data_IF_425128524391
#
_entry.id   IF_425128524391
#
_cell.length_a   1.000
_cell.length_b   1.000
_cell.length_c   1.000
_cell.angle_alpha   90.00
_cell.angle_beta   90.00
_cell.angle_gamma   90.00
#
_symmetry.space_group_name_H-M   'P 1'
#
loop_
_entity.id
_entity.type
_entity.pdbx_description
1 polymer ?
#
# COMPACT_ATOMS: atom_id res chain seq x y z
N UNK A 1 42.84 -26.01 -42.65
CA UNK A 1 41.90 -24.36 -41.84
C UNK A 1 40.67 -24.30 -41.69
N UNK A 2 40.44 -24.70 -40.43
CA UNK A 2 38.70 -24.80 -40.01
C UNK A 2 38.49 -23.20 -38.74
N UNK A 3 38.31 -22.23 -39.16
CA UNK A 3 37.59 -21.31 -38.05
C UNK A 3 37.18 -21.70 -37.05
N UNK A 4 37.31 -21.85 -35.93
CA UNK A 4 36.15 -21.78 -34.66
C UNK A 4 35.57 -21.29 -34.36
N UNK A 5 34.42 -21.78 -34.27
CA UNK A 5 33.13 -21.06 -34.18
C UNK A 5 33.06 -19.77 -32.73
N UNK A 6 32.68 -18.39 -33.14
CA UNK A 6 32.38 -17.48 -31.99
C UNK A 6 31.61 -18.02 -31.25
N UNK A 7 31.97 -18.44 -29.82
CA UNK A 7 31.03 -18.49 -28.40
C UNK A 7 30.94 -16.96 -27.93
N UNK A 8 29.86 -16.06 -27.96
CA UNK A 8 29.56 -15.54 -27.26
C UNK A 8 29.82 -15.64 -26.08
N UNK A 9 30.80 -14.67 -25.43
CA UNK A 9 31.10 -14.50 -23.87
C UNK A 9 29.68 -14.31 -23.40
N UNK A 10 28.94 -14.46 -22.63
CA UNK A 10 27.85 -13.91 -21.54
C UNK A 10 28.44 -12.35 -21.48
N UNK A 11 27.05 -11.70 -22.03
CA UNK A 11 27.00 -10.48 -21.79
C UNK A 11 26.71 -10.15 -20.02
N UNK A 12 28.36 -9.22 -20.10
CA UNK A 12 29.12 -8.69 -18.96
C UNK A 12 28.01 -7.84 -18.24
N UNK A 13 27.03 -7.76 -16.82
CA UNK A 13 26.28 -6.76 -16.22
C UNK A 13 26.85 -5.96 -16.10
N UNK A 14 25.92 -4.39 -16.08
CA UNK A 14 26.29 -3.05 -16.02
C UNK A 14 25.43 -2.58 -14.92
N UNK A 15 25.72 -1.73 -14.49
CA UNK A 15 25.27 -0.87 -13.22
C UNK A 15 24.27 0.05 -14.05
N UNK A 16 22.83 -0.06 -14.04
CA UNK A 16 21.46 0.53 -14.54
C UNK A 16 21.51 1.42 -13.03
N UNK A 17 22.20 3.23 -13.06
CA UNK A 17 21.19 3.51 -11.87
C UNK A 17 21.19 5.17 -12.31
N UNK A 18 20.17 4.95 -12.21
CA UNK A 18 19.52 6.64 -13.11
C UNK A 18 17.84 6.53 -13.61
N UNK A 19 17.62 6.99 -14.47
CA UNK A 19 16.17 6.85 -14.77
C UNK A 19 16.28 6.48 -15.95
N UNK A 20 15.23 5.53 -16.46
CA UNK A 20 14.63 4.97 -17.66
C UNK A 20 13.37 5.97 -17.89
N UNK A 21 13.21 6.65 -19.19
CA UNK A 21 12.43 7.53 -19.73
C UNK A 21 11.54 6.00 -20.79
N UNK A 22 10.60 5.33 -20.67
CA UNK A 22 10.46 3.85 -21.35
C UNK A 22 8.77 4.29 -21.78
N UNK A 23 8.97 3.99 -22.97
CA UNK A 23 7.28 4.04 -23.45
C UNK A 23 7.00 2.58 -24.25
N UNK A 24 6.00 1.85 -24.02
CA UNK A 24 5.48 0.89 -24.31
C UNK A 24 4.30 1.28 -25.60
N UNK A 25 4.78 1.38 -26.74
CA UNK A 25 3.67 1.70 -27.45
C UNK A 25 2.94 0.53 -27.94
N UNK A 26 3.39 -0.57 -28.70
CA UNK A 26 2.18 -1.31 -29.28
C UNK A 26 3.14 -2.73 -29.28
N UNK A 27 2.51 -3.81 -29.95
CA UNK A 27 3.00 -4.77 -30.29
C UNK A 27 2.08 -5.35 -31.45
N UNK A 28 2.76 -6.59 -32.64
CA UNK A 28 1.90 -6.97 -33.52
C UNK A 28 2.23 -8.29 -33.56
N UNK A 29 0.69 -8.74 -34.00
CA UNK A 29 1.19 -10.27 -34.52
C UNK A 29 1.46 -11.25 -33.16
N UNK A 30 0.30 -11.09 -31.80
CA UNK A 30 0.60 -11.85 -30.71
C UNK A 30 0.09 -12.94 -31.14
N UNK A 31 0.81 -14.15 -30.52
CA UNK A 31 -0.26 -15.49 -31.24
C UNK A 31 -1.22 -15.77 -30.44
N UNK A 32 -2.72 -15.77 -30.66
CA UNK A 32 -3.62 -16.10 -29.52
C UNK A 32 -3.62 -17.10 -28.38
N UNK A 33 -3.85 -16.65 -27.34
CA UNK A 33 -3.83 -17.41 -25.85
C UNK A 33 -4.72 -18.34 -25.88
N UNK A 34 -5.94 -17.85 -26.19
CA UNK A 34 -7.61 -18.35 -26.24
C UNK A 34 -7.55 -20.06 -26.37
N UNK A 35 -6.72 -20.08 -27.15
CA UNK A 35 -6.89 -21.51 -27.46
C UNK A 35 -6.20 -22.70 -26.96
N UNK A 36 -5.11 -22.26 -26.41
CA UNK A 36 -4.33 -22.71 -25.53
C UNK A 36 -4.90 -22.73 -24.21
N UNK A 37 -5.59 -21.43 -23.32
CA UNK A 37 -5.95 -22.32 -22.22
C UNK A 37 -7.46 -22.76 -22.02
N UNK A 38 -8.04 -23.10 -22.86
CA UNK A 38 -9.41 -24.14 -23.55
C UNK A 38 -8.51 -25.69 -23.47
N UNK A 39 -7.15 -25.82 -24.14
CA UNK A 39 -6.83 -27.08 -24.08
C UNK A 39 -6.66 -27.41 -22.46
N UNK A 40 -6.20 -26.41 -21.73
CA UNK A 40 -6.13 -26.74 -20.44
C UNK A 40 -6.88 -27.12 -19.95
N UNK A 41 -8.20 -26.30 -20.17
CA UNK A 41 -9.51 -26.54 -19.28
C UNK A 41 -9.74 -28.06 -20.01
N UNK A 42 -10.06 -28.34 -20.75
CA UNK A 42 -10.32 -29.59 -21.18
C UNK A 42 -9.83 -30.37 -20.16
N UNK A 43 -8.31 -30.70 -20.16
CA UNK A 43 -7.57 -31.57 -19.86
C UNK A 43 -7.84 -31.96 -17.79
N UNK A 44 -8.36 -30.55 -17.50
CA UNK A 44 -8.32 -30.56 -16.02
C UNK A 44 -10.12 -30.60 -15.82
N UNK A 45 -10.75 -30.97 -16.45
CA UNK A 45 -12.35 -31.04 -16.82
C UNK A 45 -11.88 -32.58 -16.64
N UNK A 46 -11.18 -33.44 -17.16
CA UNK A 46 -10.92 -34.80 -17.58
C UNK A 46 -10.65 -35.48 -16.02
N UNK A 47 -10.03 -34.42 -15.49
CA UNK A 47 -9.70 -35.34 -13.81
C UNK A 47 -10.74 -34.73 -12.23
N UNK A 48 -12.09 -34.38 -13.04
CA UNK A 48 -13.07 -34.79 -11.91
C UNK A 48 -13.60 -35.93 -11.32
N UNK A 49 -13.26 -36.26 -9.70
CA UNK A 49 -13.91 -37.00 -9.27
C UNK A 49 -15.21 -37.55 -9.36
N UNK A 50 -16.36 -38.11 -9.90
CA UNK A 50 -17.96 -37.95 -9.87
C UNK A 50 -18.30 -37.86 -9.09
N UNK A 51 -18.58 -36.61 -8.67
CA UNK A 51 -20.01 -36.60 -7.38
C UNK A 51 -21.03 -36.85 -7.90
N UNK A 52 -21.29 -37.83 -6.90
CA UNK A 52 -22.70 -38.69 -6.69
C UNK A 52 -23.65 -37.28 -6.40
N UNK A 53 -24.97 -38.22 -7.01
CA UNK A 53 -27.05 -37.83 -6.12
C UNK A 53 -27.26 -36.68 -7.14
N UNK A 54 -28.18 -37.08 -8.09
CA UNK A 54 -29.30 -36.45 -8.63
C UNK A 54 -29.96 -37.34 -9.75
N UNK A 55 -31.45 -37.63 -9.05
CA UNK A 55 -32.58 -37.96 -9.18
C UNK A 55 -32.93 -38.61 -10.50
N UNK A 56 -32.89 -39.89 -11.08
CA UNK A 56 -34.20 -40.20 -11.69
C UNK A 56 -35.16 -39.68 -11.90
N UNK A 57 -35.76 -39.37 -13.17
CA UNK A 57 -37.06 -39.06 -13.24
C UNK A 57 -37.24 -39.36 -15.06
N UNK A 58 -37.78 -39.74 -16.23
CA UNK A 58 -38.25 -40.12 -16.89
C UNK A 58 -39.13 -38.82 -18.16
N UNK A 59 -38.87 -38.92 -19.27
CA UNK A 59 -39.59 -37.65 -20.11
C UNK A 59 -41.02 -38.10 -20.56
N UNK A 60 -41.72 -36.92 -20.06
CA UNK A 60 -42.74 -37.06 -20.74
C UNK A 60 -43.19 -35.91 -22.07
N UNK A 61 -43.35 -36.68 -23.00
CA UNK A 61 -43.39 -35.75 -24.39
C UNK A 61 -44.56 -34.66 -24.54
N UNK A 62 -44.09 -33.15 -25.02
CA UNK A 62 -44.95 -32.52 -25.74
C UNK A 62 -43.97 -31.65 -26.55
N UNK A 63 -44.75 -31.30 -27.84
CA UNK A 63 -44.64 -30.82 -29.08
C UNK A 63 -43.76 -29.46 -28.91
N UNK A 64 -43.14 -28.84 -29.79
CA UNK A 64 -43.80 -27.13 -30.64
C UNK A 64 -42.65 -26.50 -30.03
N UNK A 65 -41.90 -25.88 -31.26
CA UNK A 65 -41.62 -24.04 -31.82
C UNK A 65 -40.70 -23.98 -30.52
N UNK A 66 -39.54 -23.58 -31.86
CA UNK A 66 -38.36 -22.42 -32.52
C UNK A 66 -37.27 -22.02 -30.95
N UNK A 67 -36.81 -23.06 -30.28
CA UNK A 67 -36.03 -22.22 -29.19
C UNK A 67 -34.68 -21.56 -29.88
N UNK A 68 -34.59 -20.02 -29.62
CA UNK A 68 -33.15 -19.26 -30.04
C UNK A 68 -32.20 -19.93 -30.10
N UNK A 69 -31.31 -19.78 -30.60
CA UNK A 69 -29.86 -19.79 -30.48
C UNK A 69 -29.47 -19.03 -29.13
N UNK A 70 -28.98 -20.42 -28.39
CA UNK A 70 -28.36 -20.03 -27.05
C UNK A 70 -26.82 -19.45 -27.51
N UNK A 71 -26.47 -18.44 -27.38
CA UNK A 71 -25.14 -18.05 -27.47
C UNK A 71 -24.92 -18.13 -26.26
N UNK A 72 -24.04 -19.15 -26.23
CA UNK A 72 -22.50 -19.80 -25.40
C UNK A 72 -22.18 -18.24 -24.94
N UNK A 73 -22.31 -17.67 -24.05
CA UNK A 73 -21.46 -16.55 -23.51
C UNK A 73 -20.45 -16.67 -23.36
N UNK A 74 -19.98 -15.93 -24.27
CA UNK A 74 -17.80 -16.60 -24.45
C UNK A 74 -17.49 -15.34 -23.08
N UNK A 75 -17.41 -16.12 -21.88
CA UNK A 75 -16.75 -15.58 -20.67
C UNK A 75 -15.37 -15.83 -20.44
N UNK A 76 -14.41 -15.39 -20.40
CA UNK A 76 -13.11 -15.10 -20.15
C UNK A 76 -12.31 -15.66 -21.27
N UNK A 77 -11.09 -14.84 -21.74
CA UNK A 77 -9.93 -14.61 -20.71
C UNK A 77 -9.00 -13.03 -21.01
N UNK A 78 -8.53 -11.95 -20.43
CA UNK A 78 -8.43 -11.33 -20.35
C UNK A 78 -6.59 -10.99 -20.70
N UNK A 79 -6.88 -10.28 -22.06
CA UNK A 79 -5.86 -9.72 -23.23
C UNK A 79 -4.78 -9.31 -22.59
N UNK A 80 -3.95 -9.02 -23.50
CA UNK A 80 -2.02 -8.92 -22.97
C UNK A 80 -1.83 -7.49 -22.33
N UNK A 81 -0.54 -7.82 -21.49
CA UNK A 81 -0.22 -6.87 -21.31
C UNK A 81 1.59 -6.94 -21.33
N UNK A 82 2.22 -5.89 -21.10
CA UNK A 82 3.62 -5.66 -21.08
C UNK A 82 4.17 -5.39 -19.37
N UNK A 83 5.00 -6.33 -18.92
CA UNK A 83 6.06 -6.09 -17.94
C UNK A 83 7.51 -6.16 -18.77
N UNK A 84 8.13 -4.96 -17.25
CA UNK A 84 9.26 -4.93 -17.89
C UNK A 84 10.14 -5.11 -16.30
N UNK A 85 11.30 -6.44 -16.62
CA UNK A 85 11.86 -6.94 -15.28
C UNK A 85 13.64 -6.10 -15.65
N UNK A 86 13.75 -6.31 -14.27
CA UNK A 86 15.43 -6.10 -14.60
C UNK A 86 15.72 -6.68 -13.12
N UNK A 87 16.80 -7.66 -13.67
CA UNK A 87 17.32 -8.43 -12.65
C UNK A 87 16.62 -9.34 -11.80
N UNK A 88 15.77 -9.63 -12.49
CA UNK A 88 14.07 -10.62 -11.68
C UNK A 88 13.06 -9.70 -11.04
N UNK A 89 13.02 -8.43 -11.21
CA UNK A 89 12.43 -7.19 -10.24
C UNK A 89 11.55 -6.35 -11.19
N UNK A 90 10.39 -6.55 -11.22
CA UNK A 90 9.24 -5.93 -12.27
C UNK A 90 9.18 -4.97 -11.74
N UNK A 91 9.70 -4.06 -12.57
CA UNK A 91 9.28 -2.79 -12.39
C UNK A 91 8.82 -1.41 -13.22
N UNK A 92 8.31 -1.94 -14.32
CA UNK A 92 6.99 -1.85 -14.75
C UNK A 92 6.31 -2.36 -15.68
N UNK A 93 4.46 -1.63 -15.34
CA UNK A 93 3.72 -2.74 -16.22
C UNK A 93 2.62 -1.89 -17.03
N UNK A 94 2.22 -1.99 -18.08
CA UNK A 94 1.16 -1.80 -18.64
C UNK A 94 -0.53 -2.38 -18.35
N UNK A 95 -1.02 -1.35 -18.54
CA UNK A 95 -2.35 -1.83 -18.64
C UNK A 95 -3.05 -2.92 -19.81
N UNK A 96 -4.13 -3.76 -18.91
CA UNK A 96 -4.40 -5.01 -19.59
C UNK A 96 -5.44 -4.75 -21.11
N UNK A 97 -5.13 -4.51 -22.35
CA UNK A 97 -5.62 -4.40 -23.46
C UNK A 97 -6.69 -5.95 -23.74
N UNK A 98 -8.08 -5.94 -23.74
CA UNK A 98 -8.87 -7.15 -24.29
C UNK A 98 -8.44 -7.37 -25.17
N UNK A 99 -8.14 -8.74 -25.94
CA UNK A 99 -8.80 -9.22 -27.24
C UNK A 99 -8.10 -8.88 -28.13
N UNK A 100 -6.76 -8.50 -28.32
CA UNK A 100 -6.29 -8.06 -29.25
C UNK A 100 -5.06 -8.71 -29.29
N UNK A 101 -4.30 -8.87 -30.65
CA UNK A 101 -3.32 -9.33 -31.26
C UNK A 101 -2.71 -8.50 -31.55
N UNK A 102 -2.76 -7.25 -31.64
CA UNK A 102 -2.23 -6.10 -32.31
C UNK A 102 -2.28 -4.90 -31.25
N UNK A 103 -2.23 -4.96 -29.71
CA UNK A 103 -2.19 -4.75 -28.83
C UNK A 103 -1.26 -2.88 -28.53
N UNK A 104 -2.12 -1.78 -28.66
CA UNK A 104 -1.41 -0.03 -28.58
C UNK A 104 -2.07 0.40 -27.24
N UNK A 105 -0.99 0.39 -26.46
CA UNK A 105 -0.57 0.66 -24.55
C UNK A 105 -0.35 2.12 -24.79
N UNK A 106 0.50 2.70 -25.76
CA UNK A 106 1.18 3.66 -25.29
C UNK A 106 1.35 4.80 -24.18
N UNK A 107 1.99 4.07 -22.84
CA UNK A 107 1.75 3.59 -21.96
C UNK A 107 3.39 4.17 -21.58
N UNK A 108 3.42 5.24 -20.82
CA UNK A 108 5.11 6.12 -20.72
C UNK A 108 5.15 5.62 -19.32
N UNK A 109 6.60 5.27 -18.98
CA UNK A 109 6.83 5.14 -17.33
C UNK A 109 8.20 5.79 -17.37
N UNK A 110 8.38 7.20 -16.31
CA UNK A 110 9.84 6.96 -15.41
C UNK A 110 10.15 6.20 -14.64
N UNK A 111 11.03 4.74 -15.03
CA UNK A 111 11.33 4.03 -14.10
C UNK A 111 12.35 4.48 -13.78
N UNK A 112 12.72 4.51 -11.76
CA UNK A 112 14.08 4.49 -11.29
C UNK A 112 14.52 3.17 -11.56
N UNK A 113 15.93 2.90 -12.03
CA UNK A 113 16.72 1.89 -11.90
C UNK A 113 17.85 1.74 -11.08
N UNK A 114 18.27 1.05 -10.31
CA UNK A 114 19.55 1.41 -9.11
C UNK A 114 19.60 -0.32 -10.02
N UNK A 115 20.40 -1.68 -10.42
CA UNK A 115 19.94 -2.60 -10.87
C UNK A 115 21.64 -2.85 -11.67
N UNK A 116 21.87 -4.50 -11.58
CA UNK A 116 23.21 -5.01 -11.91
C UNK A 116 22.51 -5.64 -13.18
N UNK A 117 22.12 -5.47 -14.32
CA UNK A 117 21.69 -6.42 -15.47
C UNK A 117 22.67 -6.60 -16.52
N UNK A 118 22.02 -7.72 -17.06
CA UNK A 118 22.91 -7.67 -18.25
C UNK A 118 22.03 -7.35 -19.68
N UNK A 119 20.95 -7.41 -19.58
CA UNK A 119 19.57 -6.86 -20.07
C UNK A 119 18.42 -6.56 -19.64
N UNK A 120 17.04 -6.13 -20.09
CA UNK A 120 15.99 -5.41 -19.42
C UNK A 120 15.01 -6.75 -20.48
N UNK A 121 14.04 -7.12 -19.64
CA UNK A 121 13.41 -8.37 -20.09
C UNK A 121 11.90 -7.38 -20.05
N UNK A 122 11.68 -7.24 -21.64
CA UNK A 122 10.19 -7.12 -21.22
C UNK A 122 9.08 -8.50 -21.56
N UNK A 123 8.61 -8.64 -21.06
CA UNK A 123 7.96 -10.29 -21.14
C UNK A 123 6.37 -9.61 -20.69
N UNK A 124 5.70 -9.99 -22.03
CA UNK A 124 4.45 -9.91 -23.05
C UNK A 124 3.92 -11.02 -22.43
N UNK A 125 2.53 -10.80 -21.61
CA UNK A 125 1.85 -11.94 -20.94
C UNK A 125 0.07 -11.44 -21.17
N UNK A 126 -0.52 -12.87 -21.51
CA UNK A 126 -2.13 -12.86 -21.44
C UNK A 126 -2.74 -12.55 -20.08
N UNK A 127 -3.62 -12.41 -19.44
CA UNK A 127 -4.19 -12.15 -18.34
C UNK A 127 -5.32 -12.55 -17.99
N UNK A 128 -5.05 -14.03 -18.06
CA UNK A 128 -6.39 -14.91 -17.42
C UNK A 128 -6.58 -14.91 -16.73
N UNK A 129 -8.08 -15.41 -16.16
CA UNK A 129 -8.56 -15.46 -14.97
C UNK A 129 -7.69 -16.31 -13.78
N UNK A 130 -7.40 -16.89 -14.44
CA UNK A 130 -6.06 -18.55 -13.56
C UNK A 130 -4.90 -18.03 -13.20
N UNK A 131 -4.70 -16.70 -13.68
CA UNK A 131 -2.99 -16.37 -13.80
C UNK A 131 -2.37 -16.31 -14.78
N UNK A 132 -2.00 -15.02 -14.98
CA UNK A 132 -0.69 -14.56 -16.22
C UNK A 132 -0.04 -15.65 -16.62
N UNK A 133 -0.25 -15.65 -17.96
CA UNK A 133 0.89 -16.76 -19.19
C UNK A 133 1.52 -15.98 -19.70
N UNK A 134 2.74 -16.52 -19.76
CA UNK A 134 3.70 -15.53 -20.74
C UNK A 134 3.70 -16.16 -22.28
N UNK A 135 3.29 -15.37 -22.62
CA UNK A 135 3.33 -15.04 -24.45
C UNK A 135 4.95 -15.11 -24.54
N UNK A 136 5.58 -14.32 -24.24
CA UNK A 136 7.03 -14.51 -24.72
C UNK A 136 7.99 -12.74 -24.19
N UNK A 137 9.49 -13.05 -24.51
CA UNK A 137 10.19 -12.32 -23.83
C UNK A 137 10.62 -11.33 -25.35
N UNK A 138 11.04 -10.02 -25.18
CA UNK A 138 11.52 -8.93 -25.20
C UNK A 138 12.82 -8.60 -24.76
N UNK A 139 14.50 -8.93 -25.22
CA UNK A 139 15.61 -8.22 -24.52
C UNK A 139 16.43 -7.65 -24.96
N UNK A 140 16.85 -6.27 -24.21
CA UNK A 140 17.21 -5.20 -24.75
C UNK A 140 18.72 -5.16 -24.17
N UNK A 141 19.70 -5.39 -24.65
CA UNK A 141 20.82 -5.05 -23.67
C UNK A 141 21.24 -4.09 -23.25
N UNK A 142 21.74 -4.21 -21.34
CA UNK A 142 21.92 -3.32 -20.59
C UNK A 142 22.70 -1.80 -21.65
N UNK A 143 24.09 -2.66 -22.32
CA UNK A 143 25.08 -1.58 -22.50
C UNK A 143 24.77 -0.84 -23.57
N UNK A 144 23.63 -1.47 -24.35
CA UNK A 144 22.40 0.15 -25.50
C UNK A 144 22.05 0.69 -24.81
N UNK A 145 20.94 0.69 -22.92
CA UNK A 145 20.46 1.44 -22.98
C UNK A 145 21.51 2.20 -21.65
N UNK A 146 22.50 1.87 -20.73
CA UNK A 146 23.62 3.00 -20.46
C UNK A 146 23.95 3.54 -21.18
N UNK A 147 24.20 3.62 -22.91
CA UNK A 147 24.70 4.86 -23.80
C UNK A 147 23.81 6.18 -23.90
N UNK A 148 22.91 6.01 -23.31
CA UNK A 148 21.70 7.41 -23.03
C UNK A 148 21.03 7.59 -24.15
N UNK A 149 21.85 7.28 -25.68
CA UNK A 149 21.05 7.45 -26.83
C UNK A 149 19.39 7.06 -27.08
N UNK A 150 18.40 8.05 -27.44
CA UNK A 150 17.20 7.31 -27.92
C UNK A 150 16.85 6.40 -28.21
N UNK A 151 16.38 5.23 -28.29
CA UNK A 151 16.07 4.06 -28.97
C UNK A 151 14.63 4.27 -29.23
N UNK A 152 14.08 3.66 -30.43
CA UNK A 152 12.87 3.34 -30.79
C UNK A 152 13.06 2.84 -32.01
N UNK A 153 12.43 1.00 -31.88
CA UNK A 153 12.25 0.37 -33.08
C UNK A 153 11.57 -0.61 -32.51
N UNK A 154 11.41 -1.88 -33.37
CA UNK A 154 10.43 -3.10 -33.37
C UNK A 154 11.61 -4.28 -32.68
N UNK A 155 11.18 -4.32 -31.42
CA UNK A 155 12.17 -5.91 -30.97
C UNK A 155 11.23 -7.07 -31.35
N UNK A 156 11.69 -8.29 -31.82
CA UNK A 156 11.22 -9.25 -31.82
C UNK A 156 10.83 -10.00 -30.69
N UNK A 157 9.23 -10.68 -30.52
CA UNK A 157 8.74 -11.35 -29.46
C UNK A 157 9.60 -12.76 -29.62
N UNK A 158 10.70 -13.25 -29.11
CA UNK A 158 10.98 -14.57 -28.48
C UNK A 158 9.73 -15.70 -27.59
N UNK A 159 9.56 -16.64 -28.06
CA UNK A 159 8.90 -17.41 -26.92
C UNK A 159 9.48 -18.23 -26.10
N UNK A 160 8.34 -18.71 -25.25
CA UNK A 160 9.26 -19.52 -24.25
C UNK A 160 10.76 -20.48 -24.60
N UNK A 161 10.47 -20.59 -25.57
CA UNK A 161 10.85 -22.18 -26.53
C UNK A 161 12.67 -21.26 -26.53
N UNK A 162 12.43 -20.02 -27.13
CA UNK A 162 14.34 -19.39 -27.16
C UNK A 162 13.15 -18.75 -28.55
N UNK A 163 13.40 -19.80 -29.25
CA UNK A 163 12.87 -19.22 -30.72
C UNK A 163 11.59 -18.06 -31.02
N UNK A 164 12.02 -17.45 -32.16
CA UNK A 164 10.84 -16.09 -32.49
C UNK A 164 9.92 -17.16 -33.02
N UNK A 165 8.60 -16.51 -33.15
CA UNK A 165 7.18 -16.41 -32.94
C UNK A 165 7.38 -16.38 -34.73
N UNK A 166 6.13 -16.08 -35.69
CA UNK A 166 6.34 -15.39 -36.89
C UNK A 166 7.37 -14.32 -37.34
N UNK A 167 7.73 -13.95 -38.13
CA UNK A 167 8.58 -13.07 -38.65
C UNK A 167 8.44 -11.57 -38.27
N UNK A 168 7.47 -11.83 -37.81
CA UNK A 168 6.71 -9.96 -37.59
C UNK A 168 6.43 -9.69 -36.34
N UNK A 169 5.94 -11.35 -35.48
CA UNK A 169 5.84 -10.74 -33.93
C UNK A 169 6.79 -9.88 -33.50
N UNK A 170 6.09 -8.81 -32.89
CA UNK A 170 7.31 -7.49 -32.43
C UNK A 170 6.56 -6.90 -31.15
N UNK A 171 7.24 -6.28 -29.90
CA UNK A 171 7.22 -5.26 -29.88
C UNK A 171 7.82 -3.75 -29.89
N UNK A 172 7.05 -2.91 -29.93
CA UNK A 172 7.45 -1.42 -30.23
C UNK A 172 7.89 -0.90 -28.84
N UNK A 173 9.20 -0.31 -28.67
CA UNK A 173 9.48 0.14 -27.48
C UNK A 173 9.96 1.55 -27.88
N UNK A 174 9.61 2.74 -27.41
CA UNK A 174 10.88 3.66 -27.37
C UNK A 174 11.14 3.79 -26.29
N UNK A 175 12.84 4.14 -25.85
CA UNK A 175 13.22 4.28 -24.55
C UNK A 175 14.51 4.93 -24.55
N UNK A 176 14.96 6.01 -23.32
CA UNK A 176 16.10 6.37 -23.07
C UNK A 176 16.62 6.63 -21.55
N UNK A 177 17.58 6.66 -21.65
CA UNK A 177 18.29 6.37 -20.28
C UNK A 177 19.42 7.55 -19.33
N UNK A 178 18.65 8.03 -18.37
CA UNK A 178 19.77 8.56 -17.83
C UNK A 178 20.48 9.16 -16.42
N UNK A 179 21.60 8.14 -16.98
CA UNK A 179 22.37 8.23 -15.64
C UNK A 179 22.15 8.85 -14.69
N UNK A 180 22.30 8.70 -13.54
CA UNK A 180 22.26 9.91 -12.25
C UNK A 180 23.13 10.72 -12.18
N UNK A 181 24.25 10.14 -12.56
CA UNK A 181 25.55 11.33 -12.74
C UNK A 181 25.72 12.28 -13.76
N UNK A 182 24.76 12.20 -14.90
CA UNK A 182 24.15 12.95 -15.70
C UNK A 182 23.36 13.89 -15.44
N UNK A 183 22.33 13.19 -14.89
CA UNK A 183 21.19 13.63 -14.85
C UNK A 183 20.67 15.33 -14.35
N UNK A 184 20.42 16.48 -14.70
CA UNK A 184 20.01 17.18 -13.72
C UNK A 184 19.16 17.21 -12.55
N UNK A 185 18.30 16.69 -12.16
CA UNK A 185 17.22 16.19 -10.81
C UNK A 185 17.90 15.79 -10.03
N UNK A 186 19.18 15.22 -10.31
CA UNK A 186 20.29 14.79 -8.81
C UNK A 186 21.34 15.56 -8.44
N UNK A 187 21.44 16.84 -9.44
CA UNK A 187 22.38 17.58 -8.99
C UNK A 187 22.28 18.69 -7.79
N UNK A 188 21.28 18.68 -7.08
CA UNK A 188 20.84 19.71 -5.90
C UNK A 188 19.51 18.28 -5.19
N UNK A 189 20.14 18.50 -3.66
CA UNK A 189 19.49 18.28 -2.98
C UNK A 189 17.67 18.40 -3.16
N UNK A 190 16.64 17.88 -2.85
CA UNK A 190 14.87 18.32 -3.07
C UNK A 190 14.71 19.70 -2.38
N UNK A 191 15.12 20.15 -1.53
CA UNK A 191 14.40 21.10 -0.63
C UNK A 191 15.63 22.21 -1.93
N UNK A 192 16.81 22.05 -2.29
CA UNK A 192 17.72 22.54 -2.74
C UNK A 192 17.81 22.86 -4.43
N UNK A 193 17.01 22.33 -4.45
CA UNK A 193 16.68 22.98 -6.14
C UNK A 193 15.80 24.06 -6.85
N UNK A 194 16.54 25.04 -7.06
CA UNK A 194 16.20 26.36 -7.04
C UNK A 194 14.83 26.38 -8.36
N UNK A 195 14.97 25.33 -8.82
CA UNK A 195 13.42 25.47 -9.90
C UNK A 195 12.43 24.40 -9.28
N UNK A 196 12.91 23.35 -8.64
CA UNK A 196 11.58 22.49 -8.12
C UNK A 196 12.11 22.60 -6.77
N UNK A 197 11.47 23.11 -6.00
CA UNK A 197 11.64 22.83 -4.43
C UNK A 197 10.77 21.98 -3.70
N UNK A 198 10.74 20.88 -3.90
CA UNK A 198 9.54 19.86 -3.84
C UNK A 198 9.66 18.35 -4.90
N UNK A 199 8.94 17.00 -4.45
CA UNK A 199 8.84 16.06 -5.17
C UNK A 199 8.14 16.57 -6.80
N UNK A 200 8.56 15.94 -7.65
CA UNK A 200 7.51 16.23 -8.90
C UNK A 200 6.32 15.49 -9.32
N UNK A 201 5.09 15.44 -9.90
CA UNK A 201 4.72 14.26 -10.39
C UNK A 201 3.94 13.52 -9.04
N UNK A 202 3.88 14.06 -7.97
CA UNK A 202 3.16 14.10 -6.50
C UNK A 202 1.53 14.07 -6.83
N UNK A 203 0.57 12.97 -6.17
CA UNK A 203 -0.57 13.66 -6.49
C UNK A 203 -1.06 15.11 -5.43
N UNK A 204 -0.21 15.18 -4.29
CA UNK A 204 -0.71 16.14 -4.25
C UNK A 204 0.74 17.61 -4.46
N UNK A 205 0.51 18.74 -4.83
CA UNK A 205 1.85 19.37 -5.23
C UNK A 205 2.35 19.73 -3.28
N UNK A 206 3.58 20.47 -3.88
CA UNK A 206 4.48 21.42 -2.83
C UNK A 206 3.62 21.98 -2.47
N UNK A 207 3.01 22.50 -1.19
CA UNK A 207 2.38 23.44 -0.20
C UNK A 207 3.27 24.38 0.23
N UNK A 208 3.13 25.72 0.30
CA UNK A 208 3.96 27.05 0.99
C UNK A 208 3.56 27.35 2.24
N UNK A 209 3.60 27.92 3.56
CA UNK A 209 3.36 28.82 4.37
C UNK A 209 2.71 28.16 5.66
N UNK A 210 3.05 26.49 5.48
CA UNK A 210 2.63 25.50 6.59
C UNK A 210 3.59 25.55 7.57
N UNK A 211 3.18 25.36 8.85
CA UNK A 211 4.21 25.26 9.76
C UNK A 211 3.74 23.78 10.11
N UNK A 212 5.21 23.01 10.47
CA UNK A 212 5.11 21.88 11.03
C UNK A 212 5.77 21.40 12.13
N UNK A 213 5.43 20.93 13.25
CA UNK A 213 5.71 20.31 14.28
C UNK A 213 6.59 18.65 14.17
N UNK A 214 7.38 18.68 14.75
CA UNK A 214 8.09 16.87 14.98
C UNK A 214 8.09 16.75 15.95
N UNK A 215 7.63 15.80 16.24
CA UNK A 215 7.09 15.15 17.52
C UNK A 215 8.12 13.83 18.19
N UNK A 216 8.53 13.64 18.95
CA UNK A 216 9.62 12.94 19.12
C UNK A 216 8.94 11.94 20.04
N UNK A 217 8.28 10.62 20.30
CA UNK A 217 7.67 9.57 20.98
C UNK A 217 6.16 10.39 20.78
N UNK A 218 5.20 9.89 21.98
CA UNK A 218 4.30 10.54 22.40
C UNK A 218 3.93 11.52 22.95
N UNK A 219 5.27 11.75 24.08
CA UNK A 219 4.86 12.42 25.29
C UNK A 219 6.35 12.83 25.42
N UNK A 220 6.73 14.28 25.80
CA UNK A 220 7.92 14.80 26.41
C UNK A 220 7.86 15.32 28.01
N UNK A 221 8.48 15.12 28.40
CA UNK A 221 8.32 16.02 30.03
C UNK A 221 9.29 17.00 29.84
N UNK A 222 8.82 18.04 30.56
CA UNK A 222 9.67 19.35 30.83
C UNK A 222 10.87 18.96 31.42
N UNK A 223 11.76 19.85 30.69
CA UNK A 223 13.40 19.32 31.08
C UNK A 223 14.26 17.43 30.77
N UNK A 224 13.15 16.74 30.43
CA UNK A 224 13.89 15.51 30.07
C UNK A 224 15.24 15.61 28.89
N UNK A 225 14.98 16.61 27.42
CA UNK A 225 15.69 16.87 26.47
C UNK A 225 16.22 18.16 26.73
N UNK A 226 17.53 18.23 26.33
CA UNK A 226 18.16 18.91 26.33
C UNK A 226 18.27 20.56 25.32
N UNK A 227 18.60 21.61 25.76
CA UNK A 227 18.48 22.63 25.08
C UNK A 227 18.98 22.51 23.76
N UNK A 228 18.57 23.30 22.61
CA UNK A 228 19.24 22.83 21.37
C UNK A 228 18.44 24.18 20.67
N UNK A 229 20.01 25.32 20.80
CA UNK A 229 20.25 26.15 19.69
C UNK A 229 19.96 25.87 18.44
N UNK A 230 19.04 27.29 17.51
CA UNK A 230 18.64 26.81 16.08
C UNK A 230 19.22 28.86 15.54
N UNK A 231 19.09 28.82 14.44
CA UNK A 231 19.53 29.83 13.94
C UNK A 231 18.36 30.87 14.27
N UNK A 232 18.81 32.11 14.60
CA UNK A 232 18.64 33.62 14.95
C UNK A 232 18.48 33.50 16.37
N UNK A 233 19.40 32.63 17.32
CA UNK A 233 19.19 32.60 18.76
C UNK A 233 18.07 32.10 18.89
N UNK A 234 17.31 31.04 18.24
CA UNK A 234 15.80 30.43 18.93
C UNK A 234 16.36 29.11 19.74
N UNK A 235 15.64 28.94 20.47
CA UNK A 235 15.48 27.68 21.01
C UNK A 235 14.46 26.56 20.42
N UNK A 236 14.90 25.32 20.15
CA UNK A 236 14.34 24.14 19.70
C UNK A 236 13.13 23.61 20.68
N UNK A 237 12.15 23.95 20.21
CA UNK A 237 10.85 23.67 21.52
C UNK A 237 10.15 22.05 20.94
N UNK A 238 10.95 21.38 22.18
CA UNK A 238 10.54 19.84 21.87
C UNK A 238 8.47 20.06 22.05
N UNK A 239 7.97 19.28 21.15
CA UNK A 239 6.38 19.22 21.22
C UNK A 239 5.66 17.98 22.34
N UNK A 240 4.82 17.82 23.06
CA UNK A 240 4.04 16.39 23.31
C UNK A 240 3.14 15.88 22.16
N UNK A 241 3.53 15.16 21.29
CA UNK A 241 2.03 14.60 20.38
C UNK A 241 0.87 14.56 21.21
N UNK A 242 0.79 13.18 21.93
CA UNK A 242 -0.64 13.26 22.00
C UNK A 242 -1.21 13.86 23.20
N UNK A 243 -0.20 14.97 23.92
CA UNK A 243 -1.14 16.12 24.33
C UNK A 243 -1.07 17.52 23.59
N UNK A 244 -0.70 17.66 22.69
CA UNK A 244 -0.72 18.48 21.67
C UNK A 244 -2.37 17.75 20.64
N UNK A 245 -2.23 16.56 20.20
CA UNK A 245 -3.86 15.45 20.15
C UNK A 245 -5.00 16.25 20.91
N UNK A 246 -4.87 16.09 22.15
CA UNK A 246 -5.87 16.10 23.32
C UNK A 246 -6.28 17.48 23.12
N UNK A 247 -5.38 18.61 23.30
CA UNK A 247 -5.97 19.96 23.12
C UNK A 247 -6.20 20.33 21.86
N UNK A 248 -6.00 19.76 21.00
CA UNK A 248 -6.31 19.89 19.48
C UNK A 248 -8.26 19.45 19.27
N UNK A 249 -8.31 18.38 20.28
CA UNK A 249 -9.26 17.69 20.08
C UNK A 249 -10.41 18.47 21.15
N UNK A 250 -10.05 18.39 21.89
CA UNK A 250 -10.50 19.69 23.26
C UNK A 250 -11.11 20.77 22.98
N UNK A 251 -10.41 21.74 21.91
CA UNK A 251 -10.74 22.94 20.92
C UNK A 251 -11.50 22.92 19.78
N UNK A 252 -11.71 21.74 19.35
CA UNK A 252 -12.31 21.44 18.25
C UNK A 252 -14.19 21.63 18.37
N UNK A 253 -14.56 22.58 17.17
CA UNK A 253 -15.74 23.06 17.07
C UNK A 253 -16.79 22.47 15.80
N UNK A 254 -16.10 21.92 15.51
CA UNK A 254 -16.51 21.24 13.82
C UNK A 254 -16.28 19.71 13.35
N UNK A 255 -14.99 19.32 13.59
CA UNK A 255 -14.94 18.29 12.77
C UNK A 255 -13.79 17.61 13.94
N UNK A 256 -13.44 16.31 13.93
CA UNK A 256 -12.22 15.85 14.27
C UNK A 256 -12.31 13.98 12.84
N UNK A 257 -11.65 13.98 12.69
CA UNK A 257 -11.43 12.82 11.42
C UNK A 257 -10.29 11.75 12.40
N UNK A 258 -10.49 10.67 12.75
CA UNK A 258 -8.99 9.74 12.66
C UNK A 258 -8.95 8.63 12.02
N UNK A 259 -7.88 8.38 10.98
CA UNK A 259 -7.96 7.55 10.56
C UNK A 259 -6.72 6.51 11.24
N UNK A 260 -6.78 5.40 11.60
CA UNK A 260 -5.81 4.32 12.25
C UNK A 260 -5.77 2.77 11.69
N UNK A 261 -4.33 2.40 11.59
CA UNK A 261 -4.49 0.77 11.38
C UNK A 261 -4.94 0.60 12.75
N UNK A 262 -4.77 1.08 14.36
CA UNK A 262 -5.64 0.07 14.99
C UNK A 262 -6.71 1.73 15.70
N UNK A 263 -7.22 1.68 16.93
CA UNK A 263 -7.28 2.74 17.54
C UNK A 263 -7.69 1.76 18.99
N UNK A 264 -7.18 2.47 20.05
CA UNK A 264 -8.14 1.74 21.52
C UNK A 264 -8.78 2.90 22.30
N UNK A 265 -9.93 2.55 22.55
CA UNK A 265 -11.11 3.25 23.01
C UNK A 265 -10.64 4.20 24.64
N UNK A 266 -9.75 2.99 25.14
CA UNK A 266 -9.23 3.22 26.70
C UNK A 266 -7.67 3.61 27.25
N UNK A 267 -7.24 4.12 25.92
CA UNK A 267 -5.84 5.09 26.19
C UNK A 267 -5.97 6.34 26.79
N UNK A 268 -5.32 6.75 27.58
CA UNK A 268 -5.34 8.33 27.53
C UNK A 268 -4.12 9.03 27.17
N UNK A 269 -4.72 10.05 26.66
CA UNK A 269 -3.92 10.89 25.67
C UNK A 269 -2.70 11.17 26.60
N UNK A 270 -3.06 12.04 27.79
CA UNK A 270 -1.78 12.49 28.69
C UNK A 270 -1.83 11.65 29.90
N UNK A 271 -0.76 11.84 30.26
CA UNK A 271 -0.26 10.63 31.69
C UNK A 271 -0.01 11.49 32.69
N UNK A 272 1.31 12.25 31.85
CA UNK A 272 1.74 12.89 33.07
C UNK A 272 1.76 14.25 32.13
N UNK A 273 0.82 15.16 32.66
CA UNK A 273 0.64 16.96 32.32
C UNK A 273 1.47 17.59 32.88
N UNK A 274 1.85 18.39 31.81
CA UNK A 274 2.72 19.58 31.80
C UNK A 274 2.43 20.62 33.29
N UNK A 275 3.34 20.84 34.03
CA UNK A 275 2.51 21.87 34.98
C UNK A 275 2.41 23.28 33.98
N UNK A 276 3.23 23.75 33.30
CA UNK A 276 3.27 24.62 32.41
C UNK A 276 1.98 24.83 31.69
N UNK A 277 1.36 23.59 31.54
CA UNK A 277 -0.17 23.25 30.58
C UNK A 277 -1.14 22.15 31.17
N UNK A 278 -2.07 23.31 31.46
CA UNK A 278 -3.04 22.78 32.13
C UNK A 278 -3.91 21.59 31.25
N UNK A 279 -4.67 20.77 31.45
CA UNK A 279 -5.68 20.47 30.61
C UNK A 279 -6.79 20.40 31.07
N UNK A 280 -7.47 21.39 30.07
CA UNK A 280 -8.92 21.64 29.93
C UNK A 280 -9.79 20.51 30.65
N UNK A 281 -10.97 20.75 31.04
CA UNK A 281 -12.27 19.96 31.43
C UNK A 281 -12.29 18.80 30.61
N UNK A 282 -12.08 17.31 30.62
CA UNK A 282 -12.34 16.55 29.36
C UNK A 282 -10.67 15.83 29.35
N UNK A 283 -9.69 16.32 29.42
CA UNK A 283 -8.52 16.09 28.99
C UNK A 283 -7.97 14.72 30.14
N UNK A 284 -8.41 14.75 30.92
CA UNK A 284 -8.15 13.49 32.15
C UNK A 284 -8.96 12.18 31.71
N UNK A 285 -10.10 12.25 30.50
CA UNK A 285 -10.65 11.19 29.92
C UNK A 285 -9.98 10.16 28.98
N UNK A 286 -10.92 8.87 28.81
CA UNK A 286 -9.90 8.15 28.03
C UNK A 286 -10.39 8.24 26.78
N UNK A 287 -9.90 8.36 25.32
CA UNK A 287 -9.94 8.43 24.35
C UNK A 287 -11.10 8.39 23.33
N UNK A 288 -11.90 7.16 23.86
CA UNK A 288 -13.23 7.05 23.71
C UNK A 288 -14.19 7.89 24.48
N UNK A 289 -13.90 8.33 25.68
CA UNK A 289 -15.33 9.46 26.29
C UNK A 289 -14.60 10.49 26.28
N UNK A 290 -13.41 10.72 25.51
CA UNK A 290 -13.48 12.32 25.06
C UNK A 290 -14.23 12.35 23.85
N UNK A 291 -13.92 11.71 22.69
CA UNK A 291 -14.79 11.80 21.60
C UNK A 291 -16.21 11.52 21.72
N UNK A 292 -16.58 10.76 22.37
CA UNK A 292 -18.37 11.13 23.06
C UNK A 292 -18.45 12.31 23.62
N UNK A 293 -17.41 12.80 24.73
CA UNK A 293 -17.61 14.02 24.65
C UNK A 293 -17.74 15.17 23.97
N UNK A 294 -17.12 15.04 23.10
CA UNK A 294 -16.99 16.27 22.00
C UNK A 294 -18.31 16.19 20.77
N UNK A 295 -18.41 14.71 20.64
CA UNK A 295 -19.93 14.38 19.86
C UNK A 295 -20.83 15.04 20.36
N UNK A 296 -21.05 14.86 21.29
CA UNK A 296 -22.78 15.48 22.08
C UNK A 296 -22.31 17.21 22.66
N UNK A 297 -21.47 18.02 22.57
CA UNK A 297 -21.38 18.74 22.37
C UNK A 297 -21.61 19.51 20.76
N UNK A 298 -22.01 18.77 19.48
CA UNK A 298 -22.42 18.83 18.41
C UNK A 298 -21.05 18.76 17.52
N UNK A 299 -19.90 18.28 17.90
CA UNK A 299 -18.77 18.23 16.56
C UNK A 299 -18.67 17.03 16.06
N UNK A 300 -18.62 17.16 14.36
CA UNK A 300 -18.33 15.90 13.89
C UNK A 300 -17.36 14.99 13.98
N UNK A 301 -17.80 13.63 14.52
CA UNK A 301 -16.25 12.78 14.97
C UNK A 301 -16.73 11.31 14.07
N UNK A 302 -15.78 11.22 12.87
CA UNK A 302 -15.82 10.27 12.53
C UNK A 302 -13.94 9.26 12.16
N UNK A 303 -14.64 7.85 12.69
CA UNK A 303 -12.91 7.09 12.88
C UNK A 303 -12.97 6.57 11.16
N UNK A 304 -12.33 6.11 11.06
CA UNK A 304 -11.86 5.12 9.78
C UNK A 304 -10.70 3.96 10.38
N UNK A 305 -11.23 3.07 11.19
CA UNK A 305 -10.29 1.89 11.52
C UNK A 305 -9.99 1.20 10.52
N UNK A 306 -8.65 0.41 10.93
CA UNK A 306 -8.96 -1.01 9.50
C UNK A 306 -9.66 -2.20 9.96
N UNK A 307 -10.12 -2.59 9.12
CA UNK A 307 -10.66 -4.01 9.50
C UNK A 307 -10.17 -5.21 9.38
N UNK A 308 -9.44 -5.75 10.82
CA UNK A 308 -8.97 -6.91 11.07
C UNK A 308 -9.98 -8.36 10.45
N UNK A 309 -9.88 -8.49 9.35
CA UNK A 309 -10.74 -9.76 9.03
C UNK A 309 -10.30 -11.29 9.64
N UNK A 310 -9.28 -11.57 10.75
CA UNK A 310 -8.60 -12.25 11.38
C UNK A 310 -9.36 -11.82 12.77
N UNK A 311 -9.75 -11.00 12.87
CA UNK A 311 -10.51 -10.52 14.22
C UNK A 311 -11.97 -10.49 14.13
N UNK A 312 -12.79 -11.89 14.17
CA UNK A 312 -14.15 -11.91 13.95
C UNK A 312 -14.86 -12.80 15.58
N UNK A 313 -15.72 -11.71 15.79
CA UNK A 313 -16.44 -12.01 17.30
C UNK A 313 -17.41 -12.63 16.44
N UNK A 314 -17.18 -14.06 15.98
CA UNK A 314 -18.33 -15.22 15.57
C UNK A 314 -19.21 -16.41 16.49
N UNK A 315 -19.74 -16.40 16.70
CA UNK A 315 -20.31 -17.46 18.03
C UNK A 315 -19.79 -17.67 18.98
N UNK A 316 -19.48 -16.51 20.18
CA UNK A 316 -19.10 -16.72 21.62
C UNK A 316 -17.79 -16.83 21.36
N UNK A 317 -16.80 -17.06 20.64
CA UNK A 317 -15.54 -17.43 20.88
C UNK A 317 -14.56 -15.85 20.34
N UNK A 318 -13.86 -15.14 20.92
CA UNK A 318 -12.91 -14.73 20.70
C UNK A 318 -12.30 -14.73 20.06
N UNK A 319 -12.12 -14.90 18.91
CA UNK A 319 -10.49 -14.74 18.21
C UNK A 319 -9.61 -13.37 18.15
N UNK A 320 -8.79 -13.33 19.23
CA UNK A 320 -8.28 -12.23 19.25
C UNK A 320 -7.82 -11.96 17.75
N UNK A 321 -7.55 -11.08 16.79
CA UNK A 321 -6.90 -10.65 15.69
C UNK A 321 -5.67 -11.30 15.69
N UNK A 322 -4.85 -11.98 14.77
CA UNK A 322 -3.88 -12.44 14.54
C UNK A 322 -2.42 -11.01 14.53
N UNK A 323 -3.23 -9.86 14.18
CA UNK A 323 -2.52 -8.72 14.11
C UNK A 323 -2.59 -7.69 15.47
N UNK A 324 -3.38 -8.37 16.89
CA UNK A 324 -3.42 -7.57 17.85
C UNK A 324 -4.00 -6.34 17.69
N UNK A 325 -5.20 -6.25 16.64
CA UNK A 325 -5.99 -4.71 16.78
C UNK A 325 -6.94 -4.53 17.71
N UNK A 326 -7.89 -3.58 18.08
CA UNK A 326 -8.74 -3.43 18.90
C UNK A 326 -10.29 -2.71 18.11
N UNK A 327 -9.75 -3.11 16.68
CA UNK A 327 -10.98 -2.77 15.50
C UNK A 327 -12.31 -2.85 16.20
N UNK A 328 -12.75 -3.76 16.16
CA UNK A 328 -13.97 -4.76 16.50
C UNK A 328 -14.61 -3.74 17.99
N UNK A 329 -13.96 -3.99 18.97
CA UNK A 329 -14.24 -3.52 19.97
C UNK A 329 -14.48 -2.26 20.32
N UNK A 330 -13.56 -1.17 19.24
CA UNK A 330 -13.65 0.38 19.36
C UNK A 330 -15.10 0.44 18.66
N UNK A 331 -15.40 0.07 17.61
CA UNK A 331 -16.95 -0.01 16.82
C UNK A 331 -17.58 -0.22 17.73
N UNK A 332 -17.85 -1.48 18.48
CA UNK A 332 -18.72 -1.89 19.31
C UNK A 332 -18.84 -0.69 20.46
N UNK A 333 -17.91 0.00 21.22
CA UNK A 333 -17.63 0.96 22.10
C UNK A 333 -18.61 2.11 21.58
N UNK A 334 -18.55 2.71 20.57
CA UNK A 334 -19.61 3.93 19.42
C UNK A 334 -20.78 3.58 18.98
N UNK A 335 -20.93 2.06 18.92
CA UNK A 335 -22.06 1.99 18.20
C UNK A 335 -23.21 2.41 18.78
N UNK A 336 -23.38 3.04 20.38
CA UNK A 336 -24.80 4.12 21.08
C UNK A 336 -24.30 5.19 21.09
N UNK A 337 -23.53 5.88 20.14
CA UNK A 337 -22.90 7.42 20.30
C UNK A 337 -23.29 8.06 19.10
N UNK A 338 -22.82 9.09 19.12
CA UNK A 338 -23.26 10.34 17.73
C UNK A 338 -21.89 10.24 16.76
N UNK A 339 -20.87 9.18 17.42
CA UNK A 339 -19.68 9.12 16.91
C UNK A 339 -19.56 7.88 15.53
N UNK A 340 -19.32 8.38 14.27
CA UNK A 340 -19.30 7.53 13.33
C UNK A 340 -17.95 6.71 13.63
N UNK A 341 -17.98 5.32 14.19
CA UNK A 341 -16.87 4.54 13.66
C UNK A 341 -17.07 3.69 12.56
N UNK A 342 -16.01 3.30 11.50
CA UNK A 342 -16.37 2.77 10.39
C UNK A 342 -15.08 1.82 10.25
N UNK A 343 -15.36 0.62 9.80
CA UNK A 343 -14.54 -0.75 10.08
C UNK A 343 -14.03 -0.33 8.46
N UNK A 344 -12.89 -0.80 8.25
CA UNK A 344 -11.80 -0.35 6.74
C UNK A 344 -11.55 -1.45 6.35
N UNK A 345 -11.86 -1.99 5.60
CA UNK A 345 -11.83 -3.85 4.75
C UNK A 345 -10.59 -3.11 3.54
N UNK A 346 -9.07 -3.70 3.57
CA UNK A 346 -8.64 -3.63 2.38
C UNK A 346 -9.03 -4.43 1.30
N UNK A 347 -9.49 -3.68 0.24
CA UNK A 347 -9.51 -4.70 -1.16
C UNK A 347 -8.60 -4.58 -1.92
N UNK A 348 -8.12 -5.62 -2.64
CA UNK A 348 -7.76 -5.53 -3.69
C UNK A 348 -8.22 -4.86 -5.13
N UNK A 349 -7.68 -4.74 -6.19
CA UNK A 349 -8.11 -4.43 -7.53
C UNK A 349 -8.79 -4.66 -7.73
N UNK A 350 -9.89 -5.14 -8.30
CA UNK A 350 -10.57 -6.14 -9.50
C UNK A 350 -9.93 -6.89 -10.19
N UNK A 351 -9.09 -5.74 -10.92
CA UNK A 351 -8.08 -5.98 -11.73
C UNK A 351 -7.11 -7.08 -11.89
N UNK A 352 -6.89 -7.35 -10.23
CA UNK A 352 -5.93 -8.65 -10.17
C UNK A 352 -6.35 -10.08 -10.38
N UNK A 353 -5.91 -10.73 -10.28
CA UNK A 353 -6.41 -12.57 -10.48
C UNK A 353 -6.61 -13.08 -8.92
N UNK A 354 -7.81 -13.73 -8.77
CA UNK A 354 -8.44 -14.55 -7.57
C UNK A 354 -7.45 -14.62 -6.61
N UNK A 355 -6.55 -15.59 -6.78
CA UNK A 355 -5.75 -15.82 -5.60
C UNK A 355 -4.96 -13.72 -5.32
N UNK A 356 -4.04 -12.94 -5.95
CA UNK A 356 -3.68 -11.77 -5.69
C UNK A 356 -5.23 -11.11 -4.82
N UNK A 357 -6.11 -11.04 -5.19
CA UNK A 357 -7.10 -10.30 -4.44
C UNK A 357 -6.97 -11.09 -3.28
N UNK A 358 -6.93 -12.39 -2.96
CA UNK A 358 -7.28 -13.13 -1.46
C UNK A 358 -5.41 -12.15 -0.95
N UNK A 359 -4.87 -12.75 -1.12
CA UNK A 359 -3.63 -12.09 -0.50
C UNK A 359 -3.18 -10.90 -0.20
N UNK A 360 -4.22 -9.91 -1.22
CA UNK A 360 -4.21 -8.86 -0.61
C UNK A 360 -5.65 -8.03 0.31
N UNK A 361 -6.62 -8.75 0.16
CA UNK A 361 -7.87 -8.90 1.00
C UNK A 361 -7.48 -9.13 2.22
N UNK A 362 -6.78 -10.47 2.61
CA UNK A 362 -5.87 -11.32 4.34
C UNK A 362 -4.81 -10.17 4.93
N UNK A 363 -3.43 -9.99 3.82
CA UNK A 363 -2.28 -9.40 4.38
C UNK A 363 -2.19 -8.13 4.08
N UNK A 364 -3.07 -7.18 3.39
CA UNK A 364 -2.35 -5.55 3.22
C UNK A 364 -3.68 -4.72 4.34
N UNK A 365 -3.34 -4.03 4.53
CA UNK A 365 -3.51 -3.12 5.94
C UNK A 365 -3.80 -1.48 5.53
N UNK A 366 -5.09 -1.10 6.31
CA UNK A 366 -4.76 0.45 6.13
C UNK A 366 -4.41 0.93 7.41
N UNK A 367 -2.77 1.25 6.51
CA UNK A 367 -2.20 1.50 7.52
C UNK A 367 -1.70 3.08 8.13
N UNK A 368 -2.38 3.87 7.49
CA UNK A 368 -2.48 5.43 7.22
C UNK A 368 -2.92 5.87 9.42
N UNK A 369 -1.96 6.48 10.17
CA UNK A 369 -2.52 6.93 10.98
C UNK A 369 -2.37 8.58 11.04
N UNK A 370 -3.39 9.23 11.11
CA UNK A 370 -3.77 10.63 11.29
C UNK A 370 -5.41 10.98 11.96
N UNK A 371 -5.02 12.28 12.39
CA UNK A 371 -5.70 12.99 12.87
C UNK A 371 -6.37 14.20 12.60
N UNK A 372 -7.22 14.57 12.10
CA UNK A 372 -7.56 15.89 11.47
C UNK A 372 -8.71 16.49 12.27
N UNK A 373 -8.64 17.88 12.52
CA UNK A 373 -9.10 18.86 13.59
C UNK A 373 -9.00 20.04 13.02
N UNK A 374 -10.32 20.47 13.63
CA UNK A 374 -10.18 22.18 13.28
C UNK A 374 -9.73 22.83 14.53
N UNK A 375 -8.93 23.63 14.09
CA UNK A 375 -7.94 24.33 15.18
C UNK A 375 -8.40 26.01 15.39
N UNK A 376 -7.86 26.53 16.33
CA UNK A 376 -8.29 27.85 16.23
C UNK A 376 -7.68 28.92 15.38
N UNK A 377 -7.58 29.21 14.35
CA UNK A 377 -6.87 30.81 13.59
C UNK A 377 -7.15 31.88 14.06
N UNK A 378 -6.42 33.11 12.90
CA UNK A 378 -6.37 33.96 13.29
C UNK A 378 -8.01 34.74 13.38
N UNK A 379 -8.15 35.94 14.30
CA UNK A 379 -9.17 36.15 14.86
C UNK A 379 -10.43 34.89 14.66
N UNK A 380 -11.56 35.12 14.31
CA UNK A 380 -13.02 34.05 14.63
C UNK A 380 -12.81 33.36 13.63
N UNK A 381 -11.94 32.63 13.21
CA UNK A 381 -11.24 31.54 11.63
C UNK A 381 -11.29 30.46 12.41
N UNK A 382 -11.21 29.15 11.84
CA UNK A 382 -10.54 28.04 12.36
C UNK A 382 -10.12 27.31 10.95
N UNK A 383 -8.87 26.69 11.68
CA UNK A 383 -7.96 26.13 10.76
C UNK A 383 -7.95 24.83 10.53
N UNK A 384 -7.48 23.44 9.42
CA UNK A 384 -7.74 22.35 9.26
C UNK A 384 -6.29 22.25 10.32
N UNK A 385 -6.09 21.12 11.05
CA UNK A 385 -4.38 20.62 11.38
C UNK A 385 -4.80 18.95 11.17
N UNK A 386 -3.76 18.86 10.83
CA UNK A 386 -3.40 17.24 10.95
C UNK A 386 -2.02 16.97 11.48
N UNK A 387 -2.03 15.66 12.13
CA UNK A 387 -1.03 14.58 12.89
C UNK A 387 -0.94 13.58 11.93
N UNK A 388 0.25 13.46 11.44
CA UNK A 388 0.34 12.43 10.64
C UNK A 388 1.75 12.07 10.82
N UNK A 389 1.74 10.47 11.46
CA UNK A 389 3.27 10.18 11.60
C UNK A 389 2.84 8.38 11.70
N UNK A 390 3.45 8.17 12.39
CA UNK A 390 3.81 6.16 12.87
C UNK A 390 2.95 5.36 14.21
N UNK A 391 2.64 6.96 14.69
CA UNK A 391 1.69 6.27 16.01
C UNK A 391 0.50 6.62 15.94
N UNK A 392 0.08 5.05 16.25
CA UNK A 392 -1.54 4.83 16.65
C UNK A 392 -2.57 5.55 17.33
N UNK A 393 -3.62 5.77 18.30
CA UNK A 393 -4.55 6.72 18.84
C UNK A 393 -4.54 5.04 19.64
N UNK A 394 -3.62 3.74 20.27
CA UNK A 394 -3.58 2.81 20.86
C UNK A 394 -2.45 2.28 21.98
N UNK A 395 -2.69 1.15 22.39
CA UNK A 395 -2.12 0.61 23.57
C UNK A 395 -0.55 0.54 23.33
N UNK A 396 0.04 0.60 23.97
CA UNK A 396 1.60 0.36 24.19
C UNK A 396 2.55 1.49 23.18
N UNK A 397 1.39 2.43 22.52
CA UNK A 397 2.22 3.92 21.70
C UNK A 397 2.70 5.06 22.57
N UNK A 398 2.30 4.82 24.15
CA UNK A 398 2.61 6.02 24.84
C UNK A 398 3.63 5.96 25.63
N UNK A 399 4.82 6.53 25.33
CA UNK A 399 6.30 6.68 25.73
C UNK A 399 6.48 7.97 26.25
N UNK A 400 8.21 7.75 26.52
CA UNK A 400 8.89 9.03 26.54
C UNK A 400 10.28 8.92 25.96
N UNK A 401 11.18 9.63 25.87
CA UNK A 401 12.51 9.71 25.05
C UNK A 401 13.24 8.54 26.68
N UNK A 402 12.70 8.69 27.64
CA UNK A 402 13.48 7.64 28.88
C UNK A 402 13.19 6.08 28.58
N UNK A 403 12.15 5.50 27.85
CA UNK A 403 11.54 4.34 27.03
C UNK A 403 11.72 3.20 28.56
N UNK A 404 11.07 3.70 29.97
CA UNK A 404 11.25 3.14 31.01
C UNK A 404 10.88 1.43 30.69
N UNK A 405 11.48 0.45 30.99
CA UNK A 405 11.21 -0.83 31.00
C UNK A 405 10.44 -0.93 32.40
N UNK A 406 11.34 -1.11 33.32
CA UNK A 406 10.02 -1.53 34.85
C UNK A 406 9.93 -0.36 35.76
N UNK A 407 10.02 1.17 35.52
CA UNK A 407 9.43 1.91 35.94
C UNK A 407 8.07 2.50 35.80
N UNK A 408 7.09 2.86 36.72
CA UNK A 408 6.17 3.69 35.83
C UNK A 408 4.69 2.42 36.03
N UNK A 409 5.53 1.37 35.89
CA UNK A 409 4.25 -0.09 35.56
C UNK A 409 3.07 -0.03 35.99
N UNK A 410 2.89 0.40 37.51
CA UNK A 410 1.83 0.52 38.25
C UNK A 410 1.06 1.76 38.36
N UNK A 411 1.30 3.12 37.84
CA UNK A 411 1.13 4.17 37.45
C UNK A 411 0.85 4.22 36.00
N UNK A 412 1.68 5.50 34.96
CA UNK A 412 1.90 5.54 33.73
C UNK A 412 1.36 4.58 32.80
N UNK A 413 2.12 3.78 32.99
CA UNK A 413 1.75 2.16 32.18
C UNK A 413 0.51 1.12 32.75
N UNK A 414 0.07 1.69 33.78
CA UNK A 414 -1.00 0.81 34.48
C UNK A 414 -2.25 0.65 33.39
N UNK A 415 -2.74 -0.64 32.90
CA UNK A 415 -3.27 -0.95 32.22
C UNK A 415 -3.12 -0.68 30.90
N UNK A 416 -2.05 -0.35 30.53
CA UNK A 416 -0.71 -0.25 28.92
C UNK A 416 0.35 -1.15 28.93
N UNK A 417 0.33 -2.19 29.54
CA UNK A 417 1.70 -3.14 29.48
C UNK A 417 1.86 -3.25 28.23
N UNK A 418 2.59 -3.35 27.25
CA UNK A 418 2.64 -3.73 26.16
C UNK A 418 3.93 -4.14 25.53
N UNK A 419 4.12 -5.30 25.62
CA UNK A 419 5.54 -6.57 25.33
C UNK A 419 4.71 -7.70 24.42
N UNK A 420 4.51 -7.78 23.12
CA UNK A 420 4.25 -8.69 21.93
C UNK A 420 5.12 -9.92 22.13
N UNK A 421 6.32 -9.38 22.21
CA UNK A 421 7.72 -10.19 22.32
C UNK A 421 7.67 -11.85 22.98
N UNK A 422 7.11 -11.48 24.23
CA UNK A 422 7.35 -12.77 25.03
C UNK A 422 5.58 -13.22 25.40
N UNK A 423 5.66 -14.33 25.34
CA UNK A 423 4.23 -15.07 25.72
C UNK A 423 4.15 -14.62 27.24
N UNK A 424 2.64 -14.33 27.68
CA UNK A 424 1.91 -13.87 28.58
C UNK A 424 1.79 -15.25 29.70
N UNK A 425 2.12 -16.32 29.34
CA UNK A 425 2.62 -17.33 30.44
C UNK A 425 4.40 -16.97 31.14
N UNK A 426 4.89 -16.44 30.53
CA UNK A 426 6.45 -16.16 31.58
C UNK A 426 6.21 -15.07 32.52
N UNK A 427 4.99 -13.97 32.50
CA UNK A 427 5.02 -12.85 33.42
C UNK A 427 4.09 -13.22 34.87
N UNK A 428 3.09 -14.28 34.82
CA UNK A 428 2.63 -14.66 36.38
C UNK A 428 3.39 -15.51 37.33
N UNK A 429 4.76 -15.16 36.75
CA UNK A 429 5.75 -16.27 38.14
C UNK A 429 6.69 -14.79 38.53
N UNK A 430 6.49 -13.77 38.34
CA UNK A 430 7.84 -12.58 38.24
C UNK A 430 7.04 -11.40 38.82
N UNK A 431 5.62 -11.25 38.85
CA UNK A 431 5.14 -10.23 39.80
C UNK A 431 4.59 -10.74 41.15
N UNK A 432 4.88 -12.32 41.90
CA UNK A 432 4.36 -12.86 42.79
C UNK A 432 5.54 -13.32 43.69
N UNK A 433 6.36 -11.64 43.94
CA UNK A 433 7.65 -11.98 44.65
C UNK A 433 7.84 -10.62 45.49
#
# INVERSE_FOLDING_TARGET
>A
MASPAGGESPAKPVLLHGDLDLWILEARLLPNMDMFSEQVRRCLAVCRPPTSCGTNHPPAAARGGGGRQHHHRKIITRGPYVTLSVSGAVVARTAVIPNSQDPVWEERFAVPLAHRAAELEFQVKDNDTFGAQLIGTVTVPADCVVSGTEAEDWFPVKGTNGKPYKPDTALRLRFTFHPIANNPAYRHGIPGDPGHRGIGESYYPLRHGGQVTLYQDAHIREGDLPEIELDDGKTFQHNSCWEDICHAILEAHHMIYIVGWSVYDKVRLVREPSPSRPLPDGGDLTLGDLLKFKSQEGVRVCLLVWDDKTSHDKFFIKTGGVMATHDEETRKFFKHSSVICVLSPRYASNKLSIFKQQVVGTLFTHHQKCVLVDTQARGNKRKVTAFIGGLDLCDGRYDTPKHRLFKDLDTVFQNDYHNPTFSVSSFALACCK
#
